data_IF_426426909924
#
_entry.id   IF_426426909924
#
_cell.length_a   1.000
_cell.length_b   1.000
_cell.length_c   1.000
_cell.angle_alpha   90.00
_cell.angle_beta   90.00
_cell.angle_gamma   90.00
#
_symmetry.space_group_name_H-M   'P 1'
#
loop_
_entity.id
_entity.type
_entity.pdbx_description
1 polymer ?
#
# COMPACT_ATOMS: atom_id res chain seq x y z
N UNK A 1 -29.02 -22.37 -73.68
CA UNK A 1 -30.00 -22.53 -72.78
C UNK A 1 -28.67 -22.65 -71.40
N UNK A 2 -29.62 -21.55 -70.64
CA UNK A 2 -29.06 -22.03 -69.28
C UNK A 2 -28.46 -22.40 -68.19
N UNK A 3 -27.79 -21.36 -67.63
CA UNK A 3 -27.70 -20.49 -66.53
C UNK A 3 -28.46 -21.73 -65.19
N UNK A 4 -27.63 -20.85 -64.21
CA UNK A 4 -28.01 -21.33 -63.02
C UNK A 4 -26.51 -22.03 -62.22
N UNK A 5 -26.22 -21.86 -61.19
CA UNK A 5 -26.22 -20.88 -59.84
C UNK A 5 -24.90 -20.70 -59.34
N UNK A 6 -24.79 -19.32 -58.78
CA UNK A 6 -23.89 -19.27 -57.17
C UNK A 6 -24.36 -19.84 -56.25
N UNK A 7 -23.54 -20.23 -55.36
CA UNK A 7 -23.33 -20.27 -54.08
C UNK A 7 -22.53 -19.70 -52.58
N UNK A 8 -22.66 -18.43 -53.13
CA UNK A 8 -21.42 -17.52 -51.62
C UNK A 8 -22.36 -18.40 -50.05
N UNK A 9 -20.95 -19.14 -49.70
CA UNK A 9 -21.60 -18.73 -47.89
C UNK A 9 -20.32 -18.14 -47.29
N UNK A 10 -20.64 -16.90 -47.24
CA UNK A 10 -20.09 -15.50 -46.15
C UNK A 10 -19.95 -16.57 -44.85
N UNK A 11 -19.07 -17.27 -44.29
CA UNK A 11 -18.58 -17.48 -42.83
C UNK A 11 -18.44 -15.97 -42.53
N UNK A 12 -18.48 -15.46 -42.31
CA UNK A 12 -18.85 -13.55 -41.77
C UNK A 12 -19.11 -13.77 -40.01
N UNK A 13 -18.53 -14.82 -39.24
CA UNK A 13 -18.42 -14.78 -38.01
C UNK A 13 -18.51 -12.92 -37.86
N UNK A 14 -19.53 -12.67 -37.07
CA UNK A 14 -19.70 -11.68 -36.05
C UNK A 14 -18.75 -11.42 -34.98
N UNK A 15 -17.14 -10.83 -35.57
CA UNK A 15 -16.51 -10.35 -34.41
C UNK A 15 -17.64 -9.49 -33.88
N UNK A 16 -18.21 -9.99 -32.71
CA UNK A 16 -18.84 -9.05 -31.94
C UNK A 16 -17.47 -7.98 -31.38
N UNK A 17 -17.21 -6.59 -32.33
CA UNK A 17 -16.34 -5.40 -32.19
C UNK A 17 -17.59 -5.70 -30.48
N UNK A 18 -16.83 -5.45 -29.68
CA UNK A 18 -17.39 -4.81 -28.51
C UNK A 18 -16.47 -3.12 -28.22
N UNK A 19 -17.40 -2.29 -28.82
CA UNK A 19 -16.96 -1.05 -27.99
C UNK A 19 -15.95 -0.95 -27.13
N UNK A 20 -14.63 -0.48 -27.24
CA UNK A 20 -13.66 -1.06 -26.55
C UNK A 20 -13.73 0.41 -25.45
N UNK A 21 -14.25 -0.05 -24.53
CA UNK A 21 -14.47 0.90 -23.29
C UNK A 21 -13.10 1.27 -22.99
N UNK A 22 -13.00 2.57 -22.83
CA UNK A 22 -11.76 3.26 -22.18
C UNK A 22 -10.40 2.74 -22.85
N UNK A 23 -10.42 2.04 -24.55
CA UNK A 23 -9.62 1.32 -25.24
C UNK A 23 -8.98 -0.45 -24.73
N UNK A 24 -9.71 -0.75 -23.66
CA UNK A 24 -9.91 -2.33 -23.29
C UNK A 24 -10.43 -3.43 -23.97
N UNK A 25 -9.47 -4.09 -24.46
CA UNK A 25 -10.27 -4.81 -25.82
C UNK A 25 -10.66 -6.28 -25.08
N UNK A 26 -10.71 -6.37 -23.76
CA UNK A 26 -10.57 -7.95 -22.86
C UNK A 26 -11.61 -7.11 -21.78
N UNK A 27 -12.82 -7.44 -21.46
CA UNK A 27 -13.56 -7.41 -20.48
C UNK A 27 -12.67 -7.70 -19.03
N UNK A 28 -12.07 -8.54 -19.14
CA UNK A 28 -11.14 -8.91 -17.64
C UNK A 28 -10.27 -8.05 -17.00
N UNK A 29 -9.36 -7.37 -18.19
CA UNK A 29 -8.69 -6.52 -18.01
C UNK A 29 -9.46 -4.72 -17.23
N UNK A 30 -10.46 -4.89 -18.23
CA UNK A 30 -11.42 -3.37 -17.49
C UNK A 30 -11.82 -4.05 -16.03
N UNK A 31 -12.04 -5.42 -15.99
CA UNK A 31 -12.64 -5.72 -14.81
C UNK A 31 -11.69 -5.29 -13.29
N UNK A 32 -10.04 -5.62 -13.98
CA UNK A 32 -9.14 -6.03 -13.11
C UNK A 32 -8.80 -4.29 -12.83
N UNK A 33 -8.74 -3.55 -13.61
CA UNK A 33 -8.34 -2.13 -14.20
C UNK A 33 -9.48 -1.91 -12.45
N UNK A 34 -10.61 -1.70 -12.58
CA UNK A 34 -11.70 -0.90 -12.04
C UNK A 34 -11.81 -1.86 -10.97
N UNK A 35 -11.24 -2.85 -10.13
CA UNK A 35 -10.86 -3.56 -8.96
C UNK A 35 -9.96 -2.90 -8.45
N UNK A 36 -8.50 -3.34 -9.05
CA UNK A 36 -7.28 -2.68 -8.52
C UNK A 36 -6.80 -1.20 -8.36
N UNK A 37 -7.35 -0.62 -9.32
CA UNK A 37 -7.59 1.13 -10.14
C UNK A 37 -8.48 1.49 -8.97
N UNK A 38 -9.87 0.84 -8.95
CA UNK A 38 -10.65 1.80 -7.89
C UNK A 38 -10.10 1.96 -6.57
N UNK A 39 -9.90 0.35 -5.95
CA UNK A 39 -9.37 0.31 -4.42
C UNK A 39 -8.05 1.50 -4.75
N UNK A 40 -7.24 1.46 -5.25
CA UNK A 40 -6.07 2.05 -5.59
C UNK A 40 -6.83 3.31 -5.20
N UNK A 41 -7.22 4.28 -5.68
CA UNK A 41 -7.64 5.27 -5.86
C UNK A 41 -8.96 6.20 -4.83
N UNK A 42 -9.29 5.43 -4.01
CA UNK A 42 -9.83 4.95 -2.94
C UNK A 42 -9.17 5.14 -2.03
N UNK A 43 -7.99 4.65 -1.95
CA UNK A 43 -7.06 4.75 -0.90
C UNK A 43 -6.30 5.95 -0.98
N UNK A 44 -6.16 6.27 -2.05
CA UNK A 44 -5.60 8.01 -2.18
C UNK A 44 -5.92 8.97 -1.78
N UNK A 45 -7.44 9.03 -2.11
CA UNK A 45 -8.16 9.67 -1.82
C UNK A 45 -8.58 9.73 -0.44
N UNK A 46 -9.24 8.45 0.52
CA UNK A 46 -9.09 8.87 1.74
C UNK A 46 -7.70 8.58 2.56
N UNK A 47 -6.77 9.04 2.49
CA UNK A 47 -5.43 9.53 2.65
C UNK A 47 -4.93 11.00 2.45
N UNK A 48 -5.74 11.61 2.21
CA UNK A 48 -5.63 13.19 1.71
C UNK A 48 -5.45 13.60 3.35
N UNK A 49 -5.80 13.52 4.30
CA UNK A 49 -6.33 13.94 5.98
C UNK A 49 -4.66 14.17 6.42
N UNK A 50 -3.98 12.85 5.81
CA UNK A 50 -2.31 12.64 6.47
C UNK A 50 -2.09 13.80 6.41
N UNK A 51 -1.81 14.81 4.96
CA UNK A 51 -0.92 15.73 4.68
C UNK A 51 -0.95 16.58 5.58
N UNK A 52 -1.71 16.94 6.50
CA UNK A 52 -2.22 17.81 7.52
C UNK A 52 -1.30 17.73 8.42
N UNK A 53 -0.67 17.87 9.57
CA UNK A 53 -0.51 17.71 10.95
C UNK A 53 -1.82 17.12 11.64
N UNK A 54 -2.44 17.72 11.78
CA UNK A 54 -3.72 17.51 12.28
C UNK A 54 -3.94 16.32 11.99
N UNK A 55 -4.41 15.97 11.12
CA UNK A 55 -4.92 14.67 10.57
C UNK A 55 -4.40 13.93 10.53
N UNK A 56 -2.91 13.62 10.78
CA UNK A 56 -1.71 12.51 11.34
C UNK A 56 -2.28 12.29 12.56
N UNK A 57 -2.16 13.67 13.71
CA UNK A 57 -2.14 12.96 15.04
C UNK A 57 -4.04 12.51 15.26
N UNK A 58 -4.44 12.26 14.52
CA UNK A 58 -6.17 12.08 14.72
C UNK A 58 -6.33 10.75 13.99
N UNK A 59 -5.50 10.69 13.13
CA UNK A 59 -5.98 9.47 12.09
C UNK A 59 -4.85 8.31 12.14
N UNK A 60 -3.76 8.41 12.57
CA UNK A 60 -2.45 7.54 12.57
C UNK A 60 -3.37 6.51 13.62
N UNK A 61 -2.62 5.52 13.30
CA UNK A 61 -2.98 3.96 14.11
C UNK A 61 -2.74 4.05 15.69
N UNK A 62 -3.51 4.13 17.01
CA UNK A 62 -2.67 3.68 18.18
C UNK A 62 -1.05 3.60 18.33
N UNK A 63 -0.53 4.80 19.31
CA UNK A 63 0.40 4.26 19.86
C UNK A 63 1.79 5.10 18.32
N UNK A 64 1.06 5.07 17.28
CA UNK A 64 2.34 5.80 16.10
C UNK A 64 2.31 7.51 16.03
N UNK A 65 2.13 8.25 16.38
CA UNK A 65 2.03 9.83 17.05
C UNK A 65 3.19 9.93 17.55
N UNK A 66 3.14 9.27 18.62
CA UNK A 66 4.54 9.42 19.47
C UNK A 66 5.54 9.32 19.02
N UNK A 67 6.15 8.55 17.60
CA UNK A 67 7.36 8.78 17.09
C UNK A 67 7.15 9.71 15.90
N UNK A 68 5.98 9.89 15.17
CA UNK A 68 5.48 10.74 13.90
C UNK A 68 5.08 12.53 14.60
N UNK A 69 5.40 12.23 15.88
CA UNK A 69 5.20 14.03 16.29
C UNK A 69 6.55 14.58 16.27
N UNK A 70 7.88 13.87 16.14
CA UNK A 70 8.69 14.04 15.82
C UNK A 70 9.41 14.69 14.03
N UNK A 71 9.96 16.41 14.16
CA UNK A 71 9.78 16.96 13.08
C UNK A 71 10.55 16.00 11.84
N UNK A 72 11.73 15.20 12.41
CA UNK A 72 12.48 14.53 11.13
C UNK A 72 11.31 13.28 10.93
N UNK A 73 10.73 12.33 11.58
CA UNK A 73 9.70 11.12 11.11
C UNK A 73 8.28 12.07 10.42
N UNK A 74 7.99 12.93 11.12
CA UNK A 74 6.59 13.70 10.63
C UNK A 74 7.06 14.11 9.28
N UNK A 75 7.90 14.71 8.70
CA UNK A 75 8.66 14.92 7.71
C UNK A 75 8.60 13.82 7.15
N UNK A 76 9.55 12.93 7.15
CA UNK A 76 9.42 11.90 6.33
C UNK A 76 8.01 11.15 6.10
N UNK A 77 7.34 10.86 6.79
CA UNK A 77 6.10 10.42 6.53
C UNK A 77 4.74 11.43 5.59
N UNK A 78 5.18 12.74 5.78
CA UNK A 78 4.80 13.85 4.67
C UNK A 78 4.94 13.53 3.47
N UNK A 79 6.60 13.51 3.11
CA UNK A 79 7.19 13.46 1.73
C UNK A 79 6.52 12.28 1.28
N UNK A 80 6.71 10.74 2.19
CA UNK A 80 5.96 9.61 1.71
C UNK A 80 5.02 10.26 1.13
N UNK A 81 3.82 10.70 1.50
CA UNK A 81 2.37 10.25 1.49
C UNK A 81 2.28 11.34 0.49
N UNK A 82 3.11 12.50 0.25
CA UNK A 82 2.82 13.94 -0.83
C UNK A 82 3.30 13.28 -2.50
N UNK A 83 4.53 11.89 -1.96
CA UNK A 83 4.55 11.71 -3.11
C UNK A 83 3.81 10.27 -3.77
N UNK A 84 3.32 9.14 -2.99
CA UNK A 84 2.64 7.99 -2.79
C UNK A 84 1.06 8.44 -3.48
N UNK A 85 0.75 9.36 -2.94
CA UNK A 85 -0.81 9.55 -2.91
C UNK A 85 -1.01 10.03 -4.53
N UNK A 86 -0.83 11.22 -4.94
CA UNK A 86 -0.74 11.75 -6.54
C UNK A 86 0.49 10.50 -7.45
N UNK A 87 1.29 9.67 -6.88
CA UNK A 87 1.88 8.46 -7.60
C UNK A 87 0.61 7.73 -7.86
N UNK A 88 0.17 7.15 -7.18
CA UNK A 88 -0.84 6.61 -6.78
C UNK A 88 -2.23 6.76 -8.20
N UNK A 89 -2.54 7.88 -7.78
CA UNK A 89 -3.39 8.53 -9.01
C UNK A 89 -2.82 8.11 -10.47
N UNK A 90 -2.05 8.72 -10.79
CA UNK A 90 -1.06 8.61 -11.64
C UNK A 90 -1.42 7.41 -12.19
N UNK A 91 -0.21 6.39 -11.30
CA UNK A 91 -0.24 4.97 -11.97
C UNK A 91 -2.00 4.24 -12.57
N UNK A 92 -3.32 4.77 -12.15
CA UNK A 92 -3.88 4.01 -12.29
C UNK A 92 -4.17 4.39 -13.63
N UNK A 93 -4.47 5.79 -14.08
CA UNK A 93 -4.61 6.50 -15.42
C UNK A 93 -3.13 6.02 -16.44
N UNK A 94 -2.29 5.84 -16.05
CA UNK A 94 -1.36 5.44 -16.75
C UNK A 94 -1.21 3.93 -17.27
N UNK A 95 -2.60 3.20 -16.57
CA UNK A 95 -2.72 1.63 -16.88
C UNK A 95 -4.03 1.62 -18.05
N UNK A 96 -4.66 2.43 -18.09
CA UNK A 96 -6.00 2.70 -19.56
C UNK A 96 -5.49 3.16 -20.51
N UNK A 97 -5.59 1.91 -21.34
CA UNK A 97 -5.13 1.80 -22.77
C UNK A 97 -5.17 3.16 -23.92
N UNK A 98 -6.69 4.05 -23.57
CA UNK A 98 -6.87 4.66 -24.34
C UNK A 98 -5.90 6.31 -24.07
N UNK A 99 -5.22 6.19 -23.37
CA UNK A 99 -3.89 7.16 -22.36
C UNK A 99 -2.57 6.75 -22.84
N UNK A 100 -2.65 5.31 -22.90
CA UNK A 100 -1.09 4.50 -23.39
C UNK A 100 -1.20 4.93 -25.27
N UNK A 101 -2.15 4.58 -25.58
CA UNK A 101 -2.09 4.65 -27.18
C UNK A 101 -2.56 5.57 -28.16
N UNK A 102 -3.85 6.49 -27.64
CA UNK A 102 -4.12 7.59 -28.19
C UNK A 102 -3.02 8.98 -27.63
N UNK A 103 -2.98 9.43 -26.39
CA UNK A 103 -2.80 10.32 -25.65
C UNK A 103 -1.05 10.06 -25.05
N UNK A 104 -0.12 9.80 -26.47
CA UNK A 104 1.29 9.07 -25.82
C UNK A 104 2.31 10.49 -25.27
N UNK A 105 1.85 11.54 -25.18
CA UNK A 105 2.54 12.43 -24.64
C UNK A 105 2.30 12.63 -23.03
N UNK A 106 0.69 12.92 -22.58
CA UNK A 106 -0.04 12.72 -21.54
C UNK A 106 0.42 11.39 -20.36
N UNK A 107 0.58 10.18 -21.34
CA UNK A 107 1.26 8.53 -20.78
C UNK A 107 3.07 8.98 -20.28
N UNK A 108 3.66 9.56 -21.01
CA UNK A 108 5.27 10.02 -21.18
C UNK A 108 5.60 10.92 -20.14
N UNK A 109 5.29 11.88 -20.36
CA UNK A 109 5.20 12.93 -18.85
C UNK A 109 4.26 12.89 -17.61
N UNK A 110 3.43 11.75 -17.76
CA UNK A 110 2.78 11.23 -16.34
C UNK A 110 3.46 10.07 -15.73
N UNK A 111 4.19 9.37 -16.78
CA UNK A 111 5.13 8.10 -16.15
C UNK A 111 6.45 8.58 -15.62
N UNK A 112 6.93 10.08 -16.18
CA UNK A 112 8.07 10.62 -15.32
C UNK A 112 7.91 10.95 -14.65
N UNK A 113 6.63 11.60 -13.91
CA UNK A 113 6.45 11.95 -12.74
C UNK A 113 5.72 10.97 -11.72
N UNK A 114 4.92 10.44 -12.48
CA UNK A 114 5.30 8.58 -11.46
C UNK A 114 6.24 8.26 -11.00
N UNK A 115 6.95 7.85 -11.77
CA UNK A 115 8.53 7.07 -11.37
C UNK A 115 9.38 8.20 -10.39
N UNK A 116 9.42 9.61 -10.63
CA UNK A 116 10.40 10.45 -9.76
C UNK A 116 9.66 10.45 -8.26
N UNK A 117 8.03 10.15 -7.91
CA UNK A 117 7.29 10.28 -7.23
C UNK A 117 7.50 9.36 -6.11
N UNK A 118 7.92 7.80 -7.11
CA UNK A 118 7.97 6.56 -6.53
C UNK A 118 9.17 6.59 -5.58
N UNK A 119 9.99 7.36 -6.65
CA UNK A 119 11.82 7.63 -5.75
C UNK A 119 11.69 7.95 -4.22
N UNK A 120 10.44 9.18 -5.08
CA UNK A 120 10.58 9.72 -3.41
C UNK A 120 10.23 9.68 -2.14
N UNK A 121 9.08 8.72 -2.32
CA UNK A 121 7.90 7.83 -2.07
C UNK A 121 8.64 7.03 -1.05
N UNK A 122 9.37 6.03 -2.02
CA UNK A 122 10.20 5.18 -1.48
C UNK A 122 11.26 5.07 -0.47
N UNK A 123 12.15 6.06 -0.38
CA UNK A 123 13.31 7.07 -0.22
C UNK A 123 12.51 7.19 1.25
N UNK A 124 11.42 7.81 1.41
CA UNK A 124 10.76 8.61 2.51
C UNK A 124 10.72 7.69 3.52
N UNK A 125 9.69 6.15 2.87
CA UNK A 125 9.43 5.25 3.10
C UNK A 125 10.11 4.71 4.21
N UNK A 126 11.71 4.29 3.92
CA UNK A 126 12.78 3.87 4.15
C UNK A 126 13.03 4.78 5.61
N UNK A 127 12.89 5.80 5.41
CA UNK A 127 13.09 6.47 6.97
C UNK A 127 12.10 6.39 7.99
N UNK A 128 10.69 6.17 7.40
CA UNK A 128 10.15 5.86 8.22
C UNK A 128 9.76 4.60 8.83
N UNK A 129 9.85 3.44 8.04
CA UNK A 129 9.85 1.80 8.30
C UNK A 129 10.40 1.96 10.06
N UNK A 130 11.32 2.38 10.48
CA UNK A 130 12.12 1.81 11.97
C UNK A 130 10.83 2.00 12.92
N UNK A 131 10.12 2.93 12.73
CA UNK A 131 8.77 3.27 13.86
C UNK A 131 7.43 3.05 13.50
N UNK A 132 7.17 2.50 12.41
CA UNK A 132 6.00 1.99 11.62
C UNK A 132 5.48 0.79 12.55
N UNK A 133 4.24 1.18 13.32
CA UNK A 133 3.74 0.02 14.19
C UNK A 133 4.68 -0.45 14.72
N UNK A 134 5.25 0.11 15.54
CA UNK A 134 6.71 -0.19 16.67
C UNK A 134 7.92 -0.78 15.65
N UNK A 135 8.26 -0.64 14.16
CA UNK A 135 9.33 -1.01 13.96
C UNK A 135 9.75 -2.21 13.95
N UNK A 136 8.96 -3.34 14.29
CA UNK A 136 9.79 -4.85 14.16
C UNK A 136 10.11 -4.96 13.19
N UNK A 137 11.37 -6.00 13.42
CA UNK A 137 12.31 -6.25 12.37
C UNK A 137 11.76 -7.25 11.27
N UNK A 138 10.46 -7.65 11.62
CA UNK A 138 10.15 -8.09 10.31
C UNK A 138 9.34 -7.42 9.19
N UNK A 139 8.36 -5.87 9.45
CA UNK A 139 8.39 -4.65 9.25
C UNK A 139 9.33 -4.23 8.51
N UNK A 140 10.13 -3.96 9.22
CA UNK A 140 11.63 -3.24 8.70
C UNK A 140 11.75 -4.15 7.38
N UNK A 141 12.05 -5.14 7.46
CA UNK A 141 12.73 -6.41 6.83
C UNK A 141 11.54 -6.23 5.17
N UNK A 142 10.68 -6.07 5.36
CA UNK A 142 9.69 -6.24 4.19
C UNK A 142 9.42 -4.56 3.39
N UNK A 143 9.89 -3.21 4.23
CA UNK A 143 9.72 -2.07 3.79
C UNK A 143 10.83 -1.96 3.17
N UNK A 144 12.17 -2.41 3.63
CA UNK A 144 12.75 -2.47 2.86
C UNK A 144 13.28 -3.28 1.36
N UNK A 145 12.68 -4.44 1.68
CA UNK A 145 12.29 -5.32 0.66
C UNK A 145 11.45 -4.61 -0.76
N UNK A 146 10.14 -3.89 -0.33
CA UNK A 146 9.34 -3.59 -1.50
C UNK A 146 10.04 -2.57 -1.84
N UNK A 147 11.06 -1.14 -0.79
CA UNK A 147 11.12 -0.59 -1.61
C UNK A 147 12.43 -1.01 -2.56
N UNK A 148 13.41 -1.70 -2.38
CA UNK A 148 14.43 -2.26 -3.27
C UNK A 148 13.96 -2.70 -4.62
N UNK A 149 12.20 -3.77 -4.47
CA UNK A 149 11.64 -3.92 -4.83
C UNK A 149 11.19 -2.77 -6.30
N UNK A 150 10.79 -1.93 -5.48
CA UNK A 150 10.03 -0.60 -6.17
C UNK A 150 11.61 0.01 -7.31
N UNK A 151 12.46 0.13 -6.31
CA UNK A 151 13.54 0.65 -7.22
C UNK A 151 14.11 -0.05 -8.50
N UNK A 152 14.18 -1.30 -7.81
CA UNK A 152 14.48 -1.94 -8.96
C UNK A 152 13.59 -2.29 -10.41
N UNK A 153 12.33 -2.81 -9.88
CA UNK A 153 11.49 -2.53 -10.81
C UNK A 153 11.00 -1.01 -12.13
N UNK A 154 11.32 0.22 -11.47
CA UNK A 154 11.23 0.96 -12.03
C UNK A 154 12.04 1.36 -12.39
N UNK A 155 13.23 1.10 -12.32
CA UNK A 155 14.54 1.35 -13.24
C UNK A 155 14.40 0.62 -14.46
N UNK A 156 14.12 -1.25 -13.93
CA UNK A 156 13.81 -1.90 -15.40
C UNK A 156 13.17 -1.24 -15.92
N UNK A 157 11.98 -0.81 -16.02
CA UNK A 157 10.78 -0.47 -16.58
C UNK A 157 11.38 0.79 -17.32
N UNK A 158 12.00 2.04 -16.68
CA UNK A 158 12.75 3.14 -17.45
C UNK A 158 14.26 2.45 -18.25
N UNK A 159 15.17 1.54 -18.07
CA UNK A 159 15.37 1.50 -18.82
C UNK A 159 15.23 0.82 -20.12
N UNK A 160 14.25 -0.27 -19.59
CA UNK A 160 13.21 -0.86 -21.36
C UNK A 160 12.70 -0.34 -22.73
N UNK A 161 12.18 0.97 -21.50
CA UNK A 161 11.18 1.85 -22.49
C UNK A 161 12.92 2.80 -23.21
N UNK A 162 13.98 3.08 -22.69
CA UNK A 162 14.95 3.97 -23.15
C UNK A 162 15.58 3.06 -24.37
N UNK A 163 15.28 1.80 -24.63
CA UNK A 163 16.04 1.19 -25.13
C UNK A 163 14.90 0.55 -26.11
N UNK A 164 13.22 0.82 -25.92
CA UNK A 164 12.77 1.16 -27.04
C UNK A 164 11.73 -0.36 -27.11
N UNK A 165 12.22 -1.35 -25.83
CA UNK A 165 11.35 -2.53 -25.45
C UNK A 165 10.73 -2.58 -25.05
N UNK A 166 8.76 -1.59 -25.63
CA UNK A 166 7.98 -1.63 -24.91
C UNK A 166 7.65 -2.89 -24.22
N UNK A 167 7.22 -3.98 -24.98
CA UNK A 167 7.34 -5.36 -23.99
C UNK A 167 7.59 -5.23 -22.83
N UNK A 168 8.51 -5.13 -22.67
CA UNK A 168 9.43 -5.14 -21.58
C UNK A 168 9.65 -4.34 -20.28
N UNK A 169 9.30 -2.80 -21.09
CA UNK A 169 8.93 -1.92 -20.12
C UNK A 169 7.62 -2.18 -19.30
N UNK A 170 6.89 -2.69 -20.11
CA UNK A 170 5.11 -2.99 -20.02
C UNK A 170 5.58 -4.30 -18.61
N UNK A 171 5.80 -4.90 -18.84
CA UNK A 171 6.06 -6.26 -17.95
C UNK A 171 6.97 -5.59 -16.78
N UNK A 172 7.98 -5.11 -16.91
CA UNK A 172 8.20 -4.40 -15.17
C UNK A 172 7.78 -2.90 -14.59
N UNK A 173 6.91 -2.30 -15.76
CA UNK A 173 5.79 -1.63 -14.70
C UNK A 173 4.68 -1.94 -14.22
N UNK A 174 4.75 -2.97 -14.21
CA UNK A 174 3.51 -3.65 -13.94
C UNK A 174 3.84 -4.51 -12.73
N UNK A 175 4.91 -5.22 -12.60
CA UNK A 175 5.65 -5.72 -10.92
C UNK A 175 5.87 -4.63 -10.35
N UNK A 176 5.90 -3.82 -10.90
CA UNK A 176 6.31 -2.17 -9.57
C UNK A 176 4.65 -1.64 -9.17
N UNK A 177 3.78 -1.54 -10.53
CA UNK A 177 2.16 -1.44 -9.68
C UNK A 177 2.15 -1.90 -8.87
N UNK A 178 2.39 -3.70 -8.92
CA UNK A 178 1.71 -4.38 -7.41
C UNK A 178 2.51 -4.67 -7.04
N UNK A 179 3.68 -4.12 -6.39
CA UNK A 179 4.33 -3.60 -5.37
C UNK A 179 4.54 -2.93 -4.92
N UNK A 180 3.95 -1.63 -5.21
CA UNK A 180 2.85 -0.81 -4.75
C UNK A 180 1.45 -0.95 -4.07
N UNK A 181 0.72 -1.72 -4.76
CA UNK A 181 -0.47 -2.05 -4.73
C UNK A 181 -0.30 -2.98 -3.35
N UNK A 182 1.02 -4.22 -3.14
CA UNK A 182 0.73 -4.46 -1.68
C UNK A 182 0.74 -3.82 -0.40
N UNK A 183 1.30 -2.79 -0.13
CA UNK A 183 1.26 -1.80 0.85
C UNK A 183 -0.13 -1.17 1.12
N UNK A 184 -1.05 -1.25 0.00
CA UNK A 184 -2.19 -0.88 0.02
C UNK A 184 -3.28 -1.84 0.64
N UNK A 185 -3.03 -3.40 0.05
CA UNK A 185 -3.72 -4.22 0.51
C UNK A 185 -3.32 -4.87 1.94
N UNK A 186 -2.10 -4.24 2.48
CA UNK A 186 -1.97 -4.83 3.42
C UNK A 186 -2.24 -4.31 4.54
N UNK A 187 -2.94 -3.09 4.58
CA UNK A 187 -4.20 -2.39 5.28
C UNK A 187 -5.48 -3.03 5.72
N UNK A 188 -6.04 -3.86 4.63
CA UNK A 188 -6.93 -5.05 5.04
C UNK A 188 -5.76 -5.78 5.52
N UNK A 189 -5.25 -6.66 4.98
CA UNK A 189 -4.65 -7.78 5.83
C UNK A 189 -3.78 -7.77 7.13
N UNK A 190 -3.55 -6.67 7.82
CA UNK A 190 -3.18 -6.23 8.93
C UNK A 190 -4.58 -6.40 9.98
N UNK A 191 -5.92 -5.92 9.13
CA UNK A 191 -7.25 -6.17 10.31
C UNK A 191 -7.63 -7.76 10.38
N UNK A 192 -7.38 -8.36 9.13
CA UNK A 192 -7.95 -9.72 9.32
C UNK A 192 -6.57 -10.45 10.06
N UNK A 193 -5.36 -10.73 10.05
CA UNK A 193 -4.24 -11.45 10.78
C UNK A 193 -3.81 -10.76 11.94
N UNK A 194 -4.33 -9.59 12.72
CA UNK A 194 -4.56 -9.06 14.08
C UNK A 194 -5.82 -9.90 14.64
N UNK A 195 -7.04 -9.44 14.07
CA UNK A 195 -8.15 -10.19 14.22
C UNK A 195 -7.60 -11.99 14.91
N UNK A 196 -7.04 -12.63 13.59
CA UNK A 196 -6.65 -14.10 13.72
C UNK A 196 -6.22 -13.90 15.18
N UNK A 197 -5.11 -13.27 15.39
CA UNK A 197 -4.20 -13.63 16.33
C UNK A 197 -4.28 -13.46 17.48
N UNK A 198 -5.46 -12.37 17.82
CA UNK A 198 -6.14 -12.25 19.00
C UNK A 198 -7.30 -13.23 19.09
N UNK A 199 -7.85 -13.97 18.63
CA UNK A 199 -9.04 -15.15 18.37
C UNK A 199 -8.17 -16.26 19.11
N UNK A 200 -6.70 -16.22 18.64
CA UNK A 200 -5.81 -17.78 19.17
C UNK A 200 -5.06 -17.46 19.97
N UNK A 201 -5.56 -16.66 21.18
CA UNK A 201 -5.02 -16.48 22.69
C UNK A 201 -4.64 -15.52 22.97
N UNK A 202 -4.13 -14.83 24.10
CA UNK A 202 -3.64 -13.91 24.50
C UNK A 202 -2.14 -13.56 24.41
N UNK A 203 -2.33 -12.82 23.42
CA UNK A 203 -0.71 -12.29 22.69
C UNK A 203 -0.19 -10.81 22.92
N UNK A 204 1.02 -10.78 23.38
CA UNK A 204 1.54 -9.47 24.15
C UNK A 204 2.52 -9.09 22.75
N UNK A 205 2.95 -7.43 22.84
CA UNK A 205 3.76 -6.92 22.43
C UNK A 205 4.35 -5.83 23.45
N UNK A 206 5.62 -5.67 23.43
CA UNK A 206 6.60 -4.63 23.88
C UNK A 206 6.55 -3.18 23.64
N UNK A 207 6.56 -2.18 24.86
CA UNK A 207 6.21 -0.89 24.73
C UNK A 207 7.19 -0.45 25.70
N UNK A 208 7.64 0.96 25.31
CA UNK A 208 8.46 1.49 26.49
C UNK A 208 7.16 2.29 27.23
N UNK A 209 7.97 2.54 28.33
CA UNK A 209 6.86 3.21 28.98
C UNK A 209 6.61 4.52 29.01
N UNK A 210 7.27 5.26 28.35
CA UNK A 210 7.07 7.02 27.63
C UNK A 210 6.04 6.73 26.74
N UNK A 211 6.19 6.03 25.78
CA UNK A 211 5.53 5.57 24.76
C UNK A 211 3.96 5.31 24.73
N UNK A 212 4.18 4.29 26.34
CA UNK A 212 2.88 3.89 26.47
C UNK A 212 1.92 4.86 27.81
N UNK A 213 2.17 5.54 27.94
CA UNK A 213 2.01 6.97 28.67
C UNK A 213 1.48 7.89 27.69
N UNK A 214 2.09 8.01 26.57
CA UNK A 214 1.43 8.57 25.73
C UNK A 214 0.56 8.33 25.02
N UNK A 215 0.65 7.06 24.84
CA UNK A 215 -0.37 6.36 23.92
C UNK A 215 -2.04 6.46 24.83
N UNK A 216 -1.44 5.99 26.14
CA UNK A 216 -2.63 6.09 26.91
C UNK A 216 -3.28 7.42 27.17
N UNK A 217 -2.52 8.27 27.35
CA UNK A 217 -3.13 9.77 27.22
C UNK A 217 -3.56 10.52 25.95
N UNK A 218 -3.06 10.17 25.02
CA UNK A 218 -3.64 10.04 23.47
C UNK A 218 -5.25 9.50 23.17
N UNK A 219 -5.29 8.19 23.88
CA UNK A 219 -6.63 7.49 24.05
C UNK A 219 -7.60 7.93 24.50
N UNK A 220 -7.17 8.51 26.11
CA UNK A 220 -8.51 9.68 26.64
C UNK A 220 -8.67 10.55 26.03
N UNK A 221 -8.07 11.31 25.66
CA UNK A 221 -8.27 12.86 24.85
C UNK A 221 -8.87 12.58 23.16
N UNK A 222 -9.05 11.12 22.91
CA UNK A 222 -9.33 11.24 21.43
C UNK A 222 -10.78 10.29 21.85
N UNK A 223 -10.76 9.66 22.89
CA UNK A 223 -11.92 8.76 23.07
C UNK A 223 -13.67 9.35 24.06
N UNK A 224 -12.59 10.29 24.93
CA UNK A 224 -13.38 10.56 26.01
C UNK A 224 -13.70 9.36 27.25
N UNK A 225 -12.39 8.65 27.25
CA UNK A 225 -12.69 7.54 28.22
C UNK A 225 -11.60 7.92 29.20
N UNK A 226 -11.86 7.97 30.15
CA UNK A 226 -10.73 8.30 31.82
C UNK A 226 -9.97 6.98 31.78
N UNK A 227 -8.81 6.98 31.07
CA UNK A 227 -7.65 6.19 31.49
C UNK A 227 -6.97 5.56 33.19
N UNK A 228 -7.01 4.78 33.08
CA UNK A 228 -6.39 3.75 34.19
C UNK A 228 -4.86 4.36 34.33
N UNK A 229 -4.99 4.95 35.63
CA UNK A 229 -3.30 5.51 35.85
C UNK A 229 -2.44 4.11 35.76
N UNK A 230 -0.72 4.71 34.85
CA UNK A 230 -0.03 3.57 33.83
C UNK A 230 0.36 2.62 35.37
N UNK A 231 0.82 3.42 36.11
CA UNK A 231 1.57 2.83 37.35
C UNK A 231 0.44 1.67 37.95
N UNK A 232 -1.22 1.73 37.94
CA UNK A 232 -2.01 0.72 38.32
C UNK A 232 -2.16 -0.53 37.21
N UNK A 233 -1.95 0.32 36.28
CA UNK A 233 -1.90 -0.95 34.84
C UNK A 233 -0.43 -1.59 34.33
N UNK A 234 0.42 -0.67 34.51
CA UNK A 234 1.44 -1.01 34.61
C UNK A 234 2.60 -0.56 35.28
N UNK A 235 2.78 -1.77 36.49
CA UNK A 235 3.75 -1.46 37.76
C UNK A 235 4.80 -1.08 37.26
N UNK A 236 5.73 -1.94 36.53
CA UNK A 236 6.93 -1.30 35.84
C UNK A 236 7.26 -0.03 35.52
N UNK A 237 5.94 0.83 35.32
CA UNK A 237 6.12 2.02 35.19
C UNK A 237 5.85 2.81 35.97
N UNK A 238 5.64 2.74 36.90
CA UNK A 238 5.73 3.51 38.47
C UNK A 238 6.96 3.97 38.76
N UNK A 239 8.10 3.61 38.26
CA UNK A 239 9.83 4.22 38.60
C UNK A 239 9.70 5.61 38.66
N UNK A 240 10.67 6.22 38.86
CA UNK A 240 11.63 7.48 37.72
C UNK A 240 10.94 7.74 36.49
N UNK A 241 10.57 8.83 35.91
CA UNK A 241 10.18 8.91 34.91
C UNK A 241 11.58 9.21 33.57
N UNK A 242 12.68 9.55 34.39
CA UNK A 242 13.71 9.85 33.48
C UNK A 242 14.49 8.15 33.34
N UNK A 243 13.98 6.80 33.68
CA UNK A 243 14.30 5.48 32.97
C UNK A 243 12.98 5.14 32.10
N UNK A 244 11.80 5.99 31.75
CA UNK A 244 11.13 5.55 31.43
C UNK A 244 11.44 5.35 30.10
N UNK A 245 12.44 5.76 29.24
CA UNK A 245 12.54 5.61 28.11
C UNK A 245 13.34 4.40 27.85
N UNK A 246 13.55 3.74 28.71
CA UNK A 246 14.67 2.26 28.63
C UNK A 246 13.64 1.30 29.46
N UNK A 247 12.68 1.36 30.00
CA UNK A 247 11.57 1.06 30.72
C UNK A 247 10.91 -0.01 29.49
N UNK A 248 10.71 -1.07 29.67
CA UNK A 248 9.79 -1.74 28.86
C UNK A 248 8.84 -2.70 29.44
N UNK A 249 7.59 -2.92 29.01
CA UNK A 249 6.84 -3.38 29.46
C UNK A 249 5.91 -4.79 28.44
N UNK A 250 5.34 -5.46 28.80
CA UNK A 250 4.43 -6.04 27.79
C UNK A 250 2.37 -5.69 28.06
N UNK A 251 2.71 -5.55 26.78
CA UNK A 251 1.22 -4.82 26.29
C UNK A 251 0.01 -5.72 25.53
N UNK A 252 -0.87 -6.20 26.30
CA UNK A 252 -2.07 -7.20 25.82
C UNK A 252 -2.51 -6.82 24.40
N UNK A 253 -2.41 -7.71 23.42
CA UNK A 253 -3.26 -6.87 22.20
C UNK A 253 -4.48 -7.73 22.43
N UNK A 254 -5.47 -6.67 22.17
CA UNK A 254 -6.99 -6.81 21.98
C UNK A 254 -7.32 -5.28 21.49
N UNK A 255 -9.21 -6.03 21.14
CA UNK A 255 -9.59 -5.30 20.02
C UNK A 255 -10.29 -4.74 21.40
N UNK A 256 -10.90 -5.00 22.86
CA UNK A 256 -12.17 -4.61 23.96
C UNK A 256 -11.35 -4.12 24.93
N UNK A 257 -9.61 -3.86 24.54
CA UNK A 257 -9.15 -3.30 26.19
C UNK A 257 -8.75 -1.63 25.30
N UNK A 258 -8.23 -1.22 25.89
CA UNK A 258 -7.36 0.51 26.06
C UNK A 258 -6.96 0.86 24.57
N UNK A 259 -6.52 2.09 24.56
CA UNK A 259 -6.09 2.36 23.00
C UNK A 259 -4.41 1.70 23.33
N UNK A 260 -4.10 1.52 23.91
CA UNK A 260 -2.66 0.91 23.64
C UNK A 260 -3.02 -0.67 24.16
N UNK A 261 -4.01 -1.08 23.91
CA UNK A 261 -4.12 -2.89 23.68
C UNK A 261 -4.58 -2.44 22.35
N UNK A 262 -4.76 -1.91 21.59
CA UNK A 262 -5.60 -1.73 20.59
C UNK A 262 -4.16 -1.23 19.60
N UNK A 263 -3.44 -0.58 20.12
CA UNK A 263 -1.94 -0.35 19.40
C UNK A 263 -1.17 -1.27 19.08
N UNK A 264 -1.05 -2.46 20.87
CA UNK A 264 -0.44 -3.62 20.43
C UNK A 264 -1.25 -4.74 19.20
N UNK A 265 -2.37 -5.23 19.95
CA UNK A 265 -3.36 -5.86 18.60
C UNK A 265 -2.87 -5.42 17.02
N UNK A 266 -2.66 -3.97 16.41
CA UNK A 266 -2.01 -3.68 15.56
C UNK A 266 -0.58 -3.73 14.98
N UNK A 267 0.15 -3.59 15.91
CA UNK A 267 1.43 -3.64 15.88
C UNK A 267 2.41 -5.57 16.46
N UNK A 268 1.16 -5.82 16.67
CA UNK A 268 1.70 -7.45 16.32
C UNK A 268 1.66 -8.11 14.94
N UNK A 269 1.21 -7.93 14.37
CA UNK A 269 0.82 -8.54 13.02
C UNK A 269 0.50 -7.44 11.88
N UNK A 270 1.80 -6.59 12.18
CA UNK A 270 1.93 -5.45 10.62
C UNK A 270 3.01 -5.72 10.04
N UNK A 271 4.10 -7.06 10.45
CA UNK A 271 5.04 -6.96 9.68
C UNK A 271 4.47 -8.70 8.63
N UNK A 272 3.83 -9.25 9.48
CA UNK A 272 2.98 -9.97 9.16
C UNK A 272 2.17 -10.18 7.69
N UNK A 273 1.04 -8.84 7.86
CA UNK A 273 0.39 -8.97 7.17
C UNK A 273 1.00 -8.07 5.47
N UNK A 274 2.14 -7.09 5.90
CA UNK A 274 2.90 -7.04 4.60
C UNK A 274 3.78 -7.73 3.70
N UNK A 275 4.28 -8.87 4.60
CA UNK A 275 4.85 -10.00 3.68
C UNK A 275 3.94 -11.14 2.94
N UNK A 276 2.77 -11.16 3.33
CA UNK A 276 1.79 -11.79 2.83
C UNK A 276 1.17 -11.13 1.75
N UNK A 277 0.81 -10.14 1.61
CA UNK A 277 0.33 -8.94 0.61
C UNK A 277 1.63 -8.88 -0.35
N UNK A 278 2.73 -8.77 -0.06
CA UNK A 278 3.80 -8.62 -0.93
C UNK A 278 3.80 -9.88 -1.59
N UNK A 279 3.56 -11.12 -0.94
CA UNK A 279 3.86 -12.35 -1.75
C UNK A 279 2.64 -12.44 -2.48
N UNK A 280 1.34 -12.40 -1.98
CA UNK A 280 0.04 -12.48 -3.18
C UNK A 280 0.62 -11.92 -4.29
N UNK A 281 1.02 -10.65 -4.23
CA UNK A 281 1.27 -9.58 -5.19
C UNK A 281 2.22 -9.86 -6.31
N UNK A 282 3.41 -10.75 -5.58
CA UNK A 282 4.61 -11.37 -6.18
C UNK A 282 4.06 -12.13 -7.23
N UNK A 283 3.30 -13.14 -6.81
CA UNK A 283 2.64 -14.17 -7.37
C UNK A 283 2.15 -14.00 -8.61
N UNK A 284 0.86 -12.74 -7.97
CA UNK A 284 -0.39 -12.27 -9.04
C UNK A 284 0.27 -11.88 -10.21
N UNK A 285 1.11 -11.00 -10.19
CA UNK A 285 1.66 -9.97 -11.26
C UNK A 285 2.46 -11.03 -12.40
N UNK A 286 2.92 -12.45 -11.72
CA UNK A 286 3.76 -13.71 -13.37
C UNK A 286 2.50 -13.91 -13.64
N UNK A 287 1.39 -14.73 -12.63
CA UNK A 287 0.31 -15.28 -13.04
C UNK A 287 -0.42 -14.19 -14.05
N UNK A 288 -0.76 -12.85 -13.96
CA UNK A 288 -1.70 -12.05 -14.74
C UNK A 288 -0.07 -11.76 -15.87
N UNK A 289 1.25 -11.55 -15.78
CA UNK A 289 1.63 -11.23 -17.06
C UNK A 289 1.80 -12.56 -18.08
N UNK A 290 1.21 -13.94 -17.58
CA UNK A 290 1.76 -15.16 -18.53
C UNK A 290 0.55 -15.47 -18.95
N UNK A 291 -0.63 -14.85 -18.46
CA UNK A 291 -2.26 -14.98 -19.21
C UNK A 291 -2.89 -13.81 -19.96
N UNK A 292 -1.84 -12.71 -19.99
CA UNK A 292 -1.88 -11.22 -20.64
C UNK A 292 -1.14 -11.21 -21.89
N UNK A 293 -0.07 -12.44 -22.14
CA UNK A 293 0.73 -11.86 -23.51
C UNK A 293 0.18 -11.90 -25.00
N UNK A 294 -0.91 -12.24 -24.87
CA UNK A 294 -1.78 -11.74 -26.73
C UNK A 294 -2.75 -10.24 -26.12
N UNK A 295 -2.31 -9.72 -25.05
CA UNK A 295 -2.86 -8.18 -24.84
C UNK A 295 -1.74 -7.38 -24.97
N UNK A 296 -0.75 -7.59 -25.49
CA UNK A 296 0.53 -6.34 -26.01
C UNK A 296 -0.14 -6.15 -27.76
N UNK A 297 -0.49 -4.82 -27.32
CA UNK A 297 -0.74 -3.94 -29.26
C UNK A 297 0.71 -3.82 -29.29
N UNK A 298 1.40 -4.36 -30.32
CA UNK A 298 2.44 -4.46 -30.86
C UNK A 298 3.42 -5.62 -30.49
#
# INVERSE_FOLDING_TARGET
MLSYGATAMNGFTPSIQRKAMLGFLRQRSLSLWLLFGGITLMFALSHLEYLSTKGMRKSLAPGEWFWFQHKYYQLGLRLHLMAVLPASVLFVFQCVPCIRNNHRQIHRVGGRIAFTLLYVGAISGVLITPHAFGGSPSAQAEGYTVAILIFFSSYKAWSRIRSRRITDHRKWALRCAFYLGSSISSRIMLGITSLIAVYFGPQYVVFRCDELDFTMTMGEALTNVTRIPLEDKYPACGGNISSWSTTVVPVRSAYTGGYEELASALRLTFGASLWICLTIHAIGVECYLNSSTDENPL
#
